data_IF_126090967093
#
_entry.id   IF_126090967093
#
_cell.length_a   1.000
_cell.length_b   1.000
_cell.length_c   1.000
_cell.angle_alpha   90.00
_cell.angle_beta   90.00
_cell.angle_gamma   90.00
#
_symmetry.space_group_name_H-M   'P 1'
#
loop_
_entity.id
_entity.type
_entity.pdbx_description
1 polymer ?
#
# COMPACT_ATOMS: atom_id res chain seq x y z
N UNK A 1 0.81 70.07 -12.24
CA UNK A 1 0.24 68.39 -11.84
C UNK A 1 0.13 68.18 -10.45
N UNK A 2 0.98 68.64 -9.31
CA UNK A 2 1.04 68.42 -8.03
C UNK A 2 -0.48 68.77 -7.04
N UNK A 3 -0.32 70.03 -7.82
CA UNK A 3 -1.21 70.99 -6.90
C UNK A 3 -3.06 70.27 -7.24
N UNK A 4 -3.21 70.15 -8.77
CA UNK A 4 -4.85 69.23 -9.06
C UNK A 4 -4.75 67.93 -8.37
N UNK A 5 -3.66 67.10 -8.05
CA UNK A 5 -3.58 66.08 -7.83
C UNK A 5 -4.32 65.89 -6.21
N UNK A 6 -3.35 67.42 -5.16
CA UNK A 6 -3.81 67.47 -4.24
C UNK A 6 -5.42 67.48 -3.42
N UNK A 7 -5.87 68.50 -4.82
CA UNK A 7 -7.02 69.33 -4.59
C UNK A 7 -8.32 67.75 -4.75
N UNK A 8 -7.78 66.47 -5.49
CA UNK A 8 -8.55 66.01 -6.48
C UNK A 8 -8.62 64.80 -4.86
N UNK A 9 -7.37 64.76 -4.08
CA UNK A 9 -7.49 63.86 -2.84
C UNK A 9 -7.76 64.22 -2.04
N UNK A 10 -8.34 65.62 -2.01
CA UNK A 10 -8.97 66.32 -0.36
C UNK A 10 -10.74 66.24 -1.03
N UNK A 11 -11.15 66.20 -2.30
CA UNK A 11 -12.30 65.77 -2.42
C UNK A 11 -12.60 64.74 -2.49
N UNK A 12 -12.47 63.58 -2.60
CA UNK A 12 -12.41 62.49 -2.61
C UNK A 12 -12.56 61.67 -1.33
N UNK A 13 -11.56 62.40 -0.45
CA UNK A 13 -11.96 62.13 1.08
C UNK A 13 -13.30 62.72 1.86
N UNK A 14 -13.60 63.84 1.05
CA UNK A 14 -14.37 64.28 1.91
C UNK A 14 -15.70 63.85 1.18
N UNK A 15 -16.10 63.35 -0.30
CA UNK A 15 -16.62 62.64 -0.71
C UNK A 15 -16.67 61.23 -0.18
N UNK A 16 -16.05 60.68 0.36
CA UNK A 16 -15.81 59.13 1.04
C UNK A 16 -16.13 59.25 2.32
N UNK A 17 -16.76 60.00 2.44
CA UNK A 17 -17.27 60.67 4.51
C UNK A 17 -15.94 60.85 5.28
N UNK A 18 -15.27 61.60 5.04
CA UNK A 18 -14.05 61.88 5.48
C UNK A 18 -13.05 61.04 5.84
N UNK A 19 -13.45 59.73 5.00
CA UNK A 19 -12.66 58.48 5.29
C UNK A 19 -11.10 58.32 3.93
N UNK A 20 -9.63 58.67 4.63
CA UNK A 20 -8.35 58.17 3.66
C UNK A 20 -8.65 57.17 3.06
N UNK A 21 -8.77 56.19 3.65
CA UNK A 21 -8.83 54.69 3.60
C UNK A 21 -10.07 54.62 1.95
N UNK A 22 -11.17 54.76 2.21
CA UNK A 22 -12.25 54.54 0.98
C UNK A 22 -12.08 55.69 -0.11
N UNK A 23 -11.33 56.96 0.44
CA UNK A 23 -10.68 57.40 -1.19
C UNK A 23 -9.57 57.02 -1.51
N UNK A 24 -9.09 56.52 -1.39
CA UNK A 24 -7.95 55.77 -1.43
C UNK A 24 -7.99 54.31 -2.51
N UNK A 25 -8.89 54.13 -2.10
CA UNK A 25 -9.63 52.63 -2.91
C UNK A 25 -10.45 53.12 -4.29
N UNK A 26 -11.05 54.38 -3.74
CA UNK A 26 -11.69 54.81 -4.82
C UNK A 26 -11.29 55.05 -6.06
N UNK A 27 -10.23 55.58 -5.63
CA UNK A 27 -8.81 56.15 -6.29
C UNK A 27 -7.65 55.41 -7.18
N UNK A 28 -7.70 54.50 -6.47
CA UNK A 28 -6.86 53.42 -6.76
C UNK A 28 -5.28 53.81 -6.43
N UNK A 29 -4.88 54.62 -5.31
CA UNK A 29 -3.78 54.70 -4.99
C UNK A 29 -3.56 54.61 -3.41
N UNK A 30 -2.13 54.61 -2.22
CA UNK A 30 -2.44 54.02 -1.53
C UNK A 30 -2.79 55.47 -0.48
N UNK A 31 -3.18 54.98 0.64
CA UNK A 31 -3.76 56.21 1.58
C UNK A 31 -2.51 56.91 1.85
N UNK A 32 -1.68 56.76 2.37
CA UNK A 32 -0.48 57.39 2.16
C UNK A 32 0.02 58.04 1.95
N UNK A 33 -0.61 58.07 0.28
CA UNK A 33 -0.36 58.88 -1.01
C UNK A 33 -1.75 60.29 -0.75
N UNK A 34 -3.14 59.59 -0.42
CA UNK A 34 -3.92 60.79 -0.19
C UNK A 34 -3.50 61.12 0.89
N UNK A 35 -3.28 61.19 2.38
CA UNK A 35 -2.90 61.40 3.48
C UNK A 35 -1.60 62.77 3.00
N UNK A 36 -0.67 62.36 1.76
CA UNK A 36 0.47 63.35 1.75
C UNK A 36 -0.29 64.71 0.89
N UNK A 37 -1.03 64.09 0.32
CA UNK A 37 -1.61 65.20 -0.53
C UNK A 37 -2.15 66.00 0.35
N UNK A 38 -3.68 65.77 1.61
CA UNK A 38 -3.92 66.48 1.98
C UNK A 38 -3.11 67.50 2.87
N UNK A 39 -2.02 66.57 3.22
CA UNK A 39 -1.14 67.57 4.22
C UNK A 39 -0.06 68.68 3.69
N UNK A 40 0.12 68.23 2.29
CA UNK A 40 0.89 69.43 1.70
C UNK A 40 -0.20 70.27 1.08
N UNK A 41 -1.41 70.08 0.93
CA UNK A 41 -2.63 71.09 0.75
C UNK A 41 -2.67 72.01 1.74
N UNK A 42 -2.74 71.50 3.28
CA UNK A 42 -3.01 72.33 4.69
C UNK A 42 -2.17 73.05 4.61
N UNK A 43 -0.60 72.47 4.22
CA UNK A 43 0.56 73.13 4.29
C UNK A 43 1.06 74.72 3.45
N UNK A 44 -0.11 74.29 2.53
CA UNK A 44 0.24 75.53 1.51
C UNK A 44 -0.84 76.61 1.57
N UNK A 45 -2.29 75.54 1.79
CA UNK A 45 -2.97 77.37 2.73
C UNK A 45 -2.35 77.59 3.72
N UNK A 46 -2.08 77.19 4.60
CA UNK A 46 -1.58 78.05 6.40
C UNK A 46 -2.41 77.35 7.00
N UNK A 47 -3.39 76.76 6.86
CA UNK A 47 -4.82 76.42 7.95
C UNK A 47 -5.25 74.86 7.35
N UNK A 48 -5.22 74.06 8.55
CA UNK A 48 -6.12 72.95 8.38
C UNK A 48 -7.49 72.69 7.84
N UNK A 49 -8.00 71.96 6.91
CA UNK A 49 -9.43 71.58 6.40
C UNK A 49 -9.95 69.98 7.20
N UNK A 50 -9.53 69.59 7.92
CA UNK A 50 -9.34 68.60 8.76
C UNK A 50 -9.24 68.74 9.92
N UNK A 51 -10.23 68.84 11.25
CA UNK A 51 -9.68 68.26 12.46
C UNK A 51 -9.93 66.96 12.57
N UNK A 52 -8.90 66.56 13.92
CA UNK A 52 -8.73 65.11 14.42
C UNK A 52 -9.77 64.85 15.70
N UNK A 53 -10.02 64.20 15.74
CA UNK A 53 -11.44 63.40 17.17
C UNK A 53 -11.69 62.21 16.98
N UNK A 54 -10.92 61.75 17.89
CA UNK A 54 -10.95 60.15 18.45
C UNK A 54 -10.16 59.13 17.26
N UNK A 55 -9.10 59.94 16.45
CA UNK A 55 -8.54 59.25 15.64
C UNK A 55 -9.06 59.05 14.52
N UNK A 56 -10.87 60.13 14.34
CA UNK A 56 -10.92 60.16 12.55
C UNK A 56 -10.54 61.67 12.48
N UNK A 57 -10.46 61.63 10.71
CA UNK A 57 -10.37 63.37 10.61
C UNK A 57 -12.08 63.41 9.94
N UNK A 58 -12.35 65.26 11.10
CA UNK A 58 -13.65 65.79 10.45
C UNK A 58 -13.59 67.16 9.57
N UNK A 59 -14.13 67.58 8.15
CA UNK A 59 -13.70 68.53 7.69
C UNK A 59 -14.69 69.65 8.80
N UNK A 60 -13.89 69.92 8.85
CA UNK A 60 -13.82 71.43 10.06
C UNK A 60 -14.69 72.60 9.12
N UNK A 61 -15.30 73.64 9.31
CA UNK A 61 -15.57 74.96 8.67
C UNK A 61 -14.91 75.24 7.56
N UNK A 62 -13.67 75.99 7.91
CA UNK A 62 -12.90 76.32 6.46
C UNK A 62 -12.46 74.79 5.18
N UNK A 63 -12.64 74.13 6.10
CA UNK A 63 -12.50 72.69 4.79
C UNK A 63 -13.92 72.88 4.13
N UNK A 64 -15.15 73.15 4.67
CA UNK A 64 -16.28 73.05 3.95
C UNK A 64 -16.73 74.11 3.22
N UNK A 65 -16.21 75.41 3.47
CA UNK A 65 -16.20 76.29 2.36
C UNK A 65 -15.42 76.25 1.02
N UNK A 66 -14.28 75.50 1.66
CA UNK A 66 -13.04 75.26 0.62
C UNK A 66 -13.59 74.39 -0.26
N UNK A 67 -13.98 73.37 -0.15
CA UNK A 67 -14.54 71.92 -0.37
C UNK A 67 -15.63 72.48 -1.99
N UNK A 68 -16.03 73.33 -1.42
CA UNK A 68 -17.78 73.90 -2.19
C UNK A 68 -16.57 74.77 -3.42
N UNK A 69 -15.49 75.61 -3.40
CA UNK A 69 -14.98 76.28 -4.22
C UNK A 69 -14.05 75.56 -5.35
N UNK A 70 -13.13 74.12 -4.49
CA UNK A 70 -12.87 73.39 -5.10
C UNK A 70 -13.13 72.76 -6.33
N UNK A 71 -14.09 72.21 -5.50
CA UNK A 71 -15.16 71.75 -7.00
C UNK A 71 -15.57 72.04 -7.76
N UNK A 72 -15.77 73.42 -8.22
CA UNK A 72 -16.31 74.07 -9.13
C UNK A 72 -14.88 74.70 -9.78
N UNK A 73 -13.94 74.57 -9.24
CA UNK A 73 -13.06 74.82 -9.89
C UNK A 73 -12.23 73.65 -10.79
N UNK A 74 -12.36 72.23 -10.39
CA UNK A 74 -11.88 71.04 -10.53
C UNK A 74 -13.29 71.13 -11.98
N UNK A 75 -14.27 71.15 -11.61
CA UNK A 75 -15.34 71.01 -12.79
C UNK A 75 -14.71 71.87 -13.86
N UNK A 76 -14.49 73.10 -13.85
CA UNK A 76 -14.34 73.70 -14.74
C UNK A 76 -12.48 73.54 -15.42
N UNK A 77 -12.09 73.42 -14.39
CA UNK A 77 -10.82 72.63 -15.22
C UNK A 77 -11.17 71.67 -16.12
N UNK A 78 -12.23 70.49 -15.82
CA UNK A 78 -12.22 69.44 -16.68
C UNK A 78 -12.91 69.93 -17.85
N UNK A 79 -14.23 70.84 -17.77
CA UNK A 79 -14.78 72.06 -19.17
C UNK A 79 -13.75 72.47 -19.92
N UNK A 80 -12.73 72.96 -19.21
CA UNK A 80 -11.29 73.39 -19.53
C UNK A 80 -10.70 72.67 -20.74
N UNK A 81 -10.04 71.33 -20.65
CA UNK A 81 -9.63 70.15 -21.00
C UNK A 81 -10.69 69.52 -21.77
N UNK A 82 -11.95 69.51 -21.65
CA UNK A 82 -12.75 69.25 -22.47
C UNK A 82 -12.72 69.81 -23.58
N UNK A 83 -12.75 71.36 -23.87
CA UNK A 83 -12.65 72.51 -24.46
C UNK A 83 -11.12 73.00 -25.21
N UNK A 84 -10.19 72.61 -24.78
CA UNK A 84 -8.78 72.75 -25.39
C UNK A 84 -8.09 71.93 -26.59
N UNK A 85 -9.02 70.76 -27.06
CA UNK A 85 -9.07 70.37 -28.11
C UNK A 85 -9.25 70.27 -29.58
N UNK A 86 -9.14 71.98 -29.60
CA UNK A 86 -10.13 72.16 -31.05
C UNK A 86 -8.85 72.38 -32.19
N UNK A 87 -7.61 71.99 -31.91
CA UNK A 87 -6.66 71.75 -32.90
C UNK A 87 -6.11 69.88 -33.24
N UNK A 88 -6.72 69.63 -34.75
CA UNK A 88 -6.72 68.50 -35.30
C UNK A 88 -7.58 66.84 -34.24
N UNK A 89 -8.57 67.16 -34.09
CA UNK A 89 -10.00 66.02 -33.04
C UNK A 89 -9.25 64.41 -33.30
N UNK A 90 -8.60 63.86 -32.71
CA UNK A 90 -8.50 62.40 -32.66
C UNK A 90 -9.61 62.39 -31.66
N UNK A 91 -10.78 61.71 -31.94
CA UNK A 91 -12.18 61.60 -31.52
C UNK A 91 -12.11 60.41 -29.77
N UNK A 92 -12.33 61.22 -29.09
CA UNK A 92 -12.13 61.28 -27.29
C UNK A 92 -12.95 59.61 -27.16
N UNK A 93 -14.05 59.49 -28.48
CA UNK A 93 -14.25 58.07 -28.34
C UNK A 93 -13.50 57.17 -28.61
N UNK A 94 -12.74 57.37 -29.41
CA UNK A 94 -11.02 56.23 -29.57
C UNK A 94 -10.56 55.69 -28.57
N UNK A 95 -9.87 56.47 -28.01
CA UNK A 95 -9.46 56.74 -26.76
C UNK A 95 -10.01 55.97 -25.61
N UNK A 96 -11.77 56.56 -25.56
CA UNK A 96 -12.83 55.43 -24.49
C UNK A 96 -12.77 54.06 -25.00
N UNK A 97 -12.61 54.10 -26.67
CA UNK A 97 -12.97 52.75 -27.13
C UNK A 97 -11.61 51.65 -26.70
N UNK A 98 -10.46 52.26 -26.94
CA UNK A 98 -9.76 51.25 -26.90
C UNK A 98 -9.63 51.17 -25.52
N UNK A 99 -9.60 51.77 -24.10
CA UNK A 99 -9.70 51.40 -22.81
C UNK A 99 -10.73 50.42 -22.26
N UNK A 100 -11.74 50.52 -22.89
CA UNK A 100 -13.13 50.08 -22.96
C UNK A 100 -12.81 48.40 -23.32
N UNK A 101 -11.87 48.47 -24.27
CA UNK A 101 -11.87 47.00 -25.36
C UNK A 101 -10.45 46.69 -23.90
N UNK A 102 -9.65 47.39 -23.50
CA UNK A 102 -8.36 46.49 -22.90
C UNK A 102 -9.21 45.57 -21.51
N UNK A 103 -10.19 46.78 -20.79
CA UNK A 103 -10.73 46.21 -19.70
C UNK A 103 -11.58 45.11 -20.09
N UNK A 104 -12.28 44.95 -21.32
CA UNK A 104 -13.40 43.17 -21.85
C UNK A 104 -12.29 42.37 -21.91
N UNK A 105 -10.83 42.91 -22.62
CA UNK A 105 -10.28 42.22 -22.90
C UNK A 105 -9.09 41.22 -21.29
N UNK A 106 -9.19 41.95 -20.57
CA UNK A 106 -8.59 41.24 -19.28
C UNK A 106 -9.50 40.64 -18.44
N UNK A 107 -10.77 40.94 -18.52
CA UNK A 107 -11.51 40.08 -17.41
C UNK A 107 -12.33 39.09 -18.38
N UNK A 108 -11.69 39.41 -19.60
CA UNK A 108 -12.34 37.38 -20.90
C UNK A 108 -11.24 36.92 -20.61
N UNK A 109 -9.98 37.06 -20.58
CA UNK A 109 -8.66 36.30 -20.37
C UNK A 109 -8.77 35.87 -18.86
N UNK A 110 -9.35 36.65 -17.85
CA UNK A 110 -8.96 36.15 -16.45
C UNK A 110 -10.44 35.27 -16.39
N UNK A 111 -11.36 35.00 -16.59
CA UNK A 111 -12.92 34.31 -16.91
C UNK A 111 -12.22 33.06 -17.34
N UNK A 112 -11.25 33.10 -18.63
CA UNK A 112 -10.98 31.95 -19.49
C UNK A 112 -10.02 31.22 -18.81
N UNK A 113 -9.14 32.00 -18.09
CA UNK A 113 -8.31 31.44 -16.91
C UNK A 113 -8.77 30.76 -15.64
N UNK A 114 -9.57 31.29 -15.30
CA UNK A 114 -10.79 30.44 -14.37
C UNK A 114 -11.59 29.42 -15.00
N UNK A 115 -11.74 29.65 -16.54
CA UNK A 115 -12.25 28.11 -17.10
C UNK A 115 -11.39 27.33 -16.77
N UNK A 116 -10.04 27.28 -17.40
CA UNK A 116 -9.39 26.30 -17.96
C UNK A 116 -8.78 25.63 -16.64
N UNK A 117 -8.48 26.35 -15.30
CA UNK A 117 -7.88 25.88 -14.48
C UNK A 117 -9.37 24.76 -13.45
N UNK A 118 -10.73 25.26 -13.76
CA UNK A 118 -11.96 24.44 -13.83
C UNK A 118 -12.37 23.07 -14.09
N UNK A 119 -11.97 23.54 -15.67
CA UNK A 119 -12.01 22.12 -16.54
C UNK A 119 -11.33 21.20 -16.47
N UNK A 120 -9.49 21.78 -15.55
CA UNK A 120 -8.10 20.50 -15.31
C UNK A 120 -8.72 20.10 -13.63
N UNK A 121 -9.37 20.67 -13.16
CA UNK A 121 -9.69 20.13 -11.87
C UNK A 121 -10.86 18.87 -12.19
N UNK A 122 -12.09 19.24 -13.07
CA UNK A 122 -12.79 18.63 -13.10
C UNK A 122 -12.64 17.23 -13.73
N UNK A 123 -11.24 17.22 -14.88
CA UNK A 123 -10.92 15.93 -16.08
C UNK A 123 -9.80 15.36 -14.89
N UNK A 124 -8.78 16.16 -13.95
CA UNK A 124 -8.54 15.23 -12.93
C UNK A 124 -9.48 14.26 -11.97
N UNK A 125 -10.55 15.35 -11.50
CA UNK A 125 -11.56 14.33 -10.71
C UNK A 125 -11.93 12.91 -11.18
N UNK A 126 -12.26 13.44 -12.51
CA UNK A 126 -12.65 12.20 -13.49
C UNK A 126 -11.55 11.47 -13.40
N UNK A 127 -10.09 11.27 -14.16
CA UNK A 127 -9.10 10.77 -13.63
C UNK A 127 -9.31 9.68 -12.76
N UNK A 128 -8.84 10.63 -11.12
CA UNK A 128 -8.79 10.11 -10.08
C UNK A 128 -10.38 8.49 -9.73
N UNK A 129 -11.36 9.40 -10.23
CA UNK A 129 -12.17 7.71 -9.97
C UNK A 129 -12.49 6.95 -11.29
N UNK A 130 -11.90 7.53 -12.49
CA UNK A 130 -11.24 6.50 -13.71
C UNK A 130 -10.09 5.57 -12.82
N UNK A 131 -9.33 5.70 -12.17
CA UNK A 131 -8.24 5.08 -11.39
C UNK A 131 -8.61 3.86 -10.41
N UNK A 132 -9.25 5.23 -9.88
CA UNK A 132 -10.01 4.17 -8.03
C UNK A 132 -11.16 3.40 -9.05
N UNK A 133 -11.64 3.46 -9.68
CA UNK A 133 -12.33 2.09 -10.42
C UNK A 133 -11.57 0.62 -11.50
N UNK A 134 -10.97 1.54 -11.75
CA UNK A 134 -9.79 0.03 -12.48
C UNK A 134 -8.69 -0.48 -11.52
N UNK A 135 -8.47 0.48 -10.28
CA UNK A 135 -8.11 -0.33 -9.26
C UNK A 135 -8.92 -1.55 -8.65
N UNK A 136 -10.10 -0.97 -8.13
CA UNK A 136 -10.96 -1.77 -7.52
C UNK A 136 -11.67 -2.95 -8.37
N UNK A 137 -11.54 -2.85 -9.75
CA UNK A 137 -11.75 -4.20 -10.56
C UNK A 137 -10.14 -4.93 -10.84
N UNK A 138 -8.89 -4.39 -10.77
CA UNK A 138 -8.09 -5.12 -10.38
C UNK A 138 -7.93 -5.91 -9.36
N UNK A 139 -8.32 -5.46 -8.12
CA UNK A 139 -8.64 -5.49 -6.86
C UNK A 139 -9.66 -6.80 -6.47
N UNK A 140 -10.96 -6.94 -7.42
CA UNK A 140 -11.86 -7.63 -7.40
C UNK A 140 -11.28 -8.65 -8.38
N UNK A 141 -10.71 -8.52 -9.51
CA UNK A 141 -10.64 -9.75 -10.58
C UNK A 141 -9.10 -10.75 -9.48
N UNK A 142 -8.33 -10.18 -9.47
CA UNK A 142 -7.02 -10.59 -8.47
C UNK A 142 -7.93 -11.33 -7.01
N UNK A 143 -8.95 -11.12 -6.30
CA UNK A 143 -9.72 -11.69 -5.51
C UNK A 143 -10.70 -12.90 -5.88
N UNK A 144 -10.77 -12.38 -6.98
CA UNK A 144 -12.11 -13.20 -7.58
C UNK A 144 -11.08 -14.53 -8.28
N UNK A 145 -9.98 -14.68 -8.90
CA UNK A 145 -8.79 -15.58 -9.09
C UNK A 145 -8.41 -16.74 -8.15
N UNK A 146 -8.40 -16.10 -6.92
CA UNK A 146 -7.54 -16.89 -5.54
C UNK A 146 -9.03 -17.22 -4.74
N UNK A 147 -10.77 -16.76 -5.06
CA UNK A 147 -11.63 -17.29 -4.79
C UNK A 147 -11.96 -19.02 -5.10
N UNK A 148 -11.32 -18.72 -6.39
CA UNK A 148 -11.84 -19.66 -7.40
C UNK A 148 -10.82 -20.97 -7.11
N UNK A 149 -9.29 -20.85 -6.76
CA UNK A 149 -8.52 -21.56 -6.69
C UNK A 149 -9.17 -22.15 -5.15
N UNK A 150 -9.41 -21.61 -4.40
CA UNK A 150 -9.64 -21.83 -2.49
C UNK A 150 -10.57 -22.99 -2.68
N UNK A 151 -12.02 -22.69 -3.21
CA UNK A 151 -12.92 -23.19 -4.14
C UNK A 151 -12.85 -25.00 -4.66
N UNK A 152 -11.22 -24.42 -5.44
CA UNK A 152 -11.31 -26.20 -6.56
C UNK A 152 -10.19 -26.87 -5.34
N UNK A 153 -9.29 -26.14 -4.61
CA UNK A 153 -8.65 -27.04 -3.94
C UNK A 153 -10.03 -27.86 -2.56
N UNK A 154 -10.39 -26.84 -2.12
CA UNK A 154 -11.72 -27.40 -1.44
C UNK A 154 -12.73 -28.31 -2.15
N UNK A 155 -13.04 -28.44 -2.97
CA UNK A 155 -13.41 -29.72 -4.16
C UNK A 155 -12.96 -30.72 -4.32
N UNK A 156 -11.48 -30.63 -4.89
CA UNK A 156 -10.82 -31.90 -4.77
C UNK A 156 -10.85 -32.68 -3.27
N UNK A 157 -10.40 -31.96 -2.20
CA UNK A 157 -10.04 -32.28 -0.78
C UNK A 157 -10.91 -33.53 -0.45
N UNK A 158 -10.64 -34.52 0.21
CA UNK A 158 -11.16 -35.65 1.22
C UNK A 158 -11.52 -35.05 2.18
N UNK A 159 -12.51 -35.80 2.68
CA UNK A 159 -13.40 -34.60 3.82
C UNK A 159 -12.18 -34.47 5.02
N UNK A 160 -11.19 -35.06 5.98
CA UNK A 160 -10.37 -34.80 6.79
C UNK A 160 -9.62 -33.86 6.29
N UNK A 161 -8.91 -33.68 4.81
CA UNK A 161 -8.09 -32.12 5.18
C UNK A 161 -9.24 -31.56 5.00
N UNK A 162 -10.73 -31.43 4.17
CA UNK A 162 -11.73 -30.35 4.59
C UNK A 162 -11.81 -29.93 5.39
N UNK A 163 -11.71 -30.91 6.19
CA UNK A 163 -12.57 -30.45 7.83
C UNK A 163 -10.67 -28.92 8.86
N UNK A 164 -9.66 -29.98 8.05
CA UNK A 164 -8.35 -28.81 8.68
C UNK A 164 -8.69 -27.91 8.04
N UNK A 165 -8.86 -27.40 6.40
CA UNK A 165 -9.11 -26.33 5.66
C UNK A 165 -10.37 -25.48 6.13
N UNK A 166 -11.27 -25.95 6.84
CA UNK A 166 -11.97 -25.42 7.28
C UNK A 166 -12.61 -24.40 8.74
N UNK A 167 -11.33 -25.66 9.91
CA UNK A 167 -10.97 -25.42 10.83
C UNK A 167 -9.82 -24.35 10.84
N UNK A 168 -8.53 -24.12 10.17
CA UNK A 168 -8.07 -24.11 9.98
C UNK A 168 -6.58 -24.89 11.40
N UNK A 169 -7.03 -25.59 11.36
CA UNK A 169 -6.38 -26.74 12.11
C UNK A 169 -6.83 -27.87 12.47
N UNK A 170 -6.35 -28.91 12.93
CA UNK A 170 -6.40 -30.20 13.24
C UNK A 170 -6.11 -30.71 14.28
N UNK A 171 -6.06 -31.06 15.32
CA UNK A 171 -5.77 -31.51 16.85
C UNK A 171 -5.67 -33.14 16.88
N UNK A 172 -4.34 -33.24 16.85
CA UNK A 172 -4.50 -34.79 17.14
C UNK A 172 -3.84 -35.30 18.50
N UNK A 173 -4.62 -35.60 19.16
CA UNK A 173 -4.47 -36.22 20.57
C UNK A 173 -3.40 -36.87 20.97
N UNK A 174 -2.32 -37.08 21.99
CA UNK A 174 -1.53 -37.94 22.75
C UNK A 174 -1.97 -38.99 22.48
N UNK A 175 -3.32 -39.93 22.70
CA UNK A 175 -3.77 -41.17 22.85
C UNK A 175 -3.31 -41.92 22.69
N UNK A 176 -3.34 -41.64 21.11
CA UNK A 176 -3.30 -42.70 19.77
C UNK A 176 -2.24 -42.78 19.06
N UNK A 177 -1.43 -43.95 19.89
CA UNK A 177 -0.15 -44.76 19.16
C UNK A 177 -0.39 -44.99 17.67
N UNK A 178 -1.28 -44.34 16.51
CA UNK A 178 -1.45 -45.02 15.91
C UNK A 178 -2.33 -43.88 14.87
N UNK A 179 -1.41 -43.01 14.46
CA UNK A 179 -1.42 -41.56 13.92
C UNK A 179 -1.48 -41.73 12.14
N UNK A 180 -1.83 -42.45 11.00
CA UNK A 180 -1.61 -42.40 10.06
C UNK A 180 -2.69 -40.95 9.84
N UNK A 181 -3.13 -39.99 10.43
CA UNK A 181 -4.14 -38.54 10.05
C UNK A 181 -2.86 -37.48 9.58
N UNK A 182 -1.91 -37.90 9.97
CA UNK A 182 -0.87 -36.48 9.13
C UNK A 182 -0.28 -37.29 7.87
N UNK A 183 -0.28 -38.72 7.64
CA UNK A 183 0.12 -39.20 6.24
C UNK A 183 -1.19 -38.85 5.73
N UNK A 184 -2.17 -39.50 5.70
CA UNK A 184 -3.62 -39.37 5.44
C UNK A 184 -3.50 -38.10 4.68
N UNK A 185 -3.73 -36.68 5.91
CA UNK A 185 -3.54 -35.58 5.35
C UNK A 185 -2.97 -34.99 4.69
N UNK A 186 -1.47 -35.42 4.48
CA UNK A 186 0.07 -35.18 3.71
C UNK A 186 -0.26 -35.72 2.37
N UNK A 187 -0.96 -37.08 2.21
CA UNK A 187 -1.22 -37.71 0.97
C UNK A 187 -2.68 -37.04 0.27
N UNK A 188 -3.75 -36.36 1.14
CA UNK A 188 -4.67 -36.06 -0.26
C UNK A 188 -4.56 -34.57 -0.10
N UNK A 189 -3.37 -34.09 0.58
CA UNK A 189 -2.81 -32.44 0.20
C UNK A 189 -2.16 -33.07 -0.92
N UNK A 190 -1.42 -34.12 -1.09
CA UNK A 190 -0.30 -34.41 -1.98
C UNK A 190 -1.68 -34.25 -3.80
N UNK A 191 -2.65 -35.18 -3.56
CA UNK A 191 -3.83 -35.91 -4.54
C UNK A 191 -3.85 -34.68 -5.02
N UNK A 192 -4.65 -33.71 -3.96
CA UNK A 192 -4.88 -32.27 -4.55
C UNK A 192 -3.92 -31.48 -5.64
N UNK A 193 -2.79 -31.07 -4.83
CA UNK A 193 -1.81 -30.61 -5.55
C UNK A 193 -1.70 -31.52 -7.10
N UNK A 194 -1.28 -32.51 -7.00
CA UNK A 194 -0.66 -33.67 -8.49
C UNK A 194 -2.13 -32.99 -9.51
N UNK A 195 -3.41 -33.27 -9.13
CA UNK A 195 -4.24 -32.83 -9.67
C UNK A 195 -4.21 -31.87 -10.51
N UNK A 196 -3.79 -30.62 -10.02
CA UNK A 196 -3.85 -29.04 -9.96
C UNK A 196 -2.34 -28.76 -10.92
N UNK A 197 -1.74 -29.54 -10.69
CA UNK A 197 -0.44 -29.98 -11.86
C UNK A 197 -0.78 -30.24 -13.10
N UNK A 198 -1.32 -31.53 -13.14
CA UNK A 198 -1.79 -32.10 -14.68
C UNK A 198 -2.85 -31.13 -14.57
N UNK A 199 -3.79 -30.30 -14.58
CA UNK A 199 -4.80 -29.62 -15.05
C UNK A 199 -4.00 -28.57 -15.55
N UNK A 200 -2.68 -28.33 -15.39
CA UNK A 200 -1.89 -26.67 -16.21
C UNK A 200 -1.45 -25.80 -14.90
N UNK A 201 -2.21 -25.81 -13.56
CA UNK A 201 -1.90 -24.73 -12.56
C UNK A 201 -0.95 -24.43 -12.37
N UNK A 202 -0.87 -23.10 -12.76
CA UNK A 202 1.22 -22.76 -12.40
C UNK A 202 0.72 -22.38 -10.75
N UNK A 203 1.51 -23.56 -9.86
CA UNK A 203 2.08 -23.99 -8.74
C UNK A 203 3.35 -23.70 -8.67
N UNK A 204 3.91 -23.06 -7.59
CA UNK A 204 4.89 -23.18 -6.91
C UNK A 204 5.19 -23.78 -5.46
N UNK A 205 5.74 -25.37 -5.59
CA UNK A 205 5.43 -26.01 -4.05
C UNK A 205 7.00 -26.22 -3.61
N UNK A 206 6.93 -25.54 -2.47
CA UNK A 206 8.37 -25.88 -1.55
C UNK A 206 7.98 -26.35 -0.43
N UNK A 207 8.80 -27.62 -0.09
CA UNK A 207 8.57 -28.62 1.27
C UNK A 207 9.81 -28.21 1.58
N UNK A 208 10.05 -27.69 3.36
CA UNK A 208 10.84 -27.51 3.92
C UNK A 208 10.90 -28.70 5.32
N UNK A 209 11.80 -29.82 5.09
CA UNK A 209 11.90 -30.55 6.27
C UNK A 209 12.92 -30.45 6.99
N UNK A 210 12.05 -30.96 8.52
CA UNK A 210 13.68 -30.86 9.00
C UNK A 210 13.73 -32.36 10.39
N UNK A 211 14.79 -33.14 9.98
CA UNK A 211 14.84 -34.66 10.07
C UNK A 211 16.09 -34.69 10.45
N UNK A 212 16.05 -36.36 11.76
CA UNK A 212 17.54 -36.63 11.70
C UNK A 212 18.10 -37.08 10.28
N UNK A 213 19.16 -37.11 10.13
CA UNK A 213 19.75 -37.95 9.54
C UNK A 213 19.39 -39.41 8.95
N UNK A 214 18.96 -39.80 8.20
CA UNK A 214 18.69 -41.28 8.04
C UNK A 214 20.08 -42.08 8.21
N UNK A 215 19.26 -42.97 9.36
CA UNK A 215 20.21 -44.13 9.26
C UNK A 215 20.58 -45.20 9.02
N UNK A 216 19.53 -44.72 7.98
CA UNK A 216 20.09 -46.21 6.28
C UNK A 216 19.43 -45.29 4.99
N UNK A 217 20.09 -45.57 3.94
CA UNK A 217 20.01 -45.55 2.81
C UNK A 217 18.75 -44.98 2.73
N UNK A 218 18.29 -43.62 1.75
CA UNK A 218 16.66 -43.50 1.54
C UNK A 218 16.31 -44.65 0.82
N UNK A 219 15.24 -45.70 1.76
CA UNK A 219 15.04 -46.70 1.15
C UNK A 219 13.53 -46.61 0.79
N UNK A 220 13.50 -46.07 -0.51
CA UNK A 220 11.93 -46.82 -1.19
C UNK A 220 11.18 -48.21 -0.22
N UNK A 221 11.97 -49.28 0.83
CA UNK A 221 11.53 -50.46 0.33
C UNK A 221 12.46 -51.53 1.50
N UNK A 222 13.55 -51.06 2.25
CA UNK A 222 13.82 -52.02 3.58
C UNK A 222 15.09 -52.06 4.62
N UNK A 223 14.66 -51.07 5.50
CA UNK A 223 15.80 -50.90 6.46
C UNK A 223 15.71 -51.83 7.59
N UNK A 224 16.23 -53.03 8.38
CA UNK A 224 16.12 -54.05 9.89
C UNK A 224 15.31 -53.13 10.64
N UNK A 225 15.87 -51.89 11.03
CA UNK A 225 15.91 -51.68 12.78
C UNK A 225 14.46 -50.63 12.59
N UNK A 226 13.78 -50.28 11.80
CA UNK A 226 12.61 -49.44 11.22
C UNK A 226 11.77 -50.74 11.02
N UNK A 227 12.29 -51.56 9.90
CA UNK A 227 11.59 -52.67 9.19
C UNK A 227 11.50 -53.80 10.48
N UNK A 228 12.19 -54.26 11.13
CA UNK A 228 11.98 -55.13 12.58
C UNK A 228 10.66 -54.59 13.35
N UNK A 229 10.58 -53.72 13.75
CA UNK A 229 9.15 -53.17 14.18
C UNK A 229 8.19 -53.43 13.61
N UNK A 230 7.84 -53.30 12.38
CA UNK A 230 6.92 -53.53 11.26
C UNK A 230 6.78 -54.83 11.49
N UNK A 231 7.79 -55.74 11.04
CA UNK A 231 7.67 -57.44 10.71
C UNK A 231 8.24 -58.38 11.22
N UNK A 232 8.97 -57.90 13.04
CA UNK A 232 9.17 -58.96 14.08
C UNK A 232 8.55 -58.68 15.18
N UNK A 233 8.41 -57.69 15.58
CA UNK A 233 7.83 -57.16 16.73
C UNK A 233 6.63 -57.00 16.86
N UNK A 234 5.45 -57.70 16.61
CA UNK A 234 4.07 -57.74 16.57
C UNK A 234 3.11 -58.03 17.75
N UNK A 235 4.51 -57.89 18.80
CA UNK A 235 3.52 -57.68 19.96
C UNK A 235 2.86 -56.18 20.80
N UNK A 236 3.16 -55.77 20.25
CA UNK A 236 2.87 -54.09 20.67
C UNK A 236 2.01 -52.81 19.66
N UNK A 237 1.83 -52.90 18.30
CA UNK A 237 1.19 -52.15 17.50
C UNK A 237 -0.15 -52.51 17.25
N UNK A 238 -0.71 -51.55 18.23
CA UNK A 238 -2.13 -51.75 17.82
C UNK A 238 -3.16 -51.12 16.66
N UNK A 239 -2.56 -50.85 15.47
CA UNK A 239 -2.74 -50.36 14.35
C UNK A 239 -2.76 -51.26 13.11
N UNK A 240 -3.40 -50.67 12.17
CA UNK A 240 -3.45 -51.43 10.84
C UNK A 240 -2.10 -50.73 9.89
N UNK A 241 -0.76 -51.83 10.14
CA UNK A 241 0.29 -51.24 9.63
C UNK A 241 0.45 -51.40 8.37
N UNK A 242 -0.30 -52.34 7.64
CA UNK A 242 -0.48 -52.34 6.40
C UNK A 242 -1.03 -51.15 5.36
N UNK A 243 -2.13 -50.44 6.10
CA UNK A 243 -2.59 -49.14 5.75
C UNK A 243 -1.63 -47.90 5.72
N UNK A 244 -0.65 -48.12 7.19
CA UNK A 244 0.43 -47.27 7.12
C UNK A 244 1.29 -46.94 6.33
N UNK A 245 1.70 -48.15 5.97
CA UNK A 245 2.78 -48.62 5.16
C UNK A 245 2.38 -48.08 3.53
N UNK A 246 1.10 -48.34 3.03
CA UNK A 246 0.31 -48.35 1.67
C UNK A 246 0.41 -46.87 1.60
N UNK A 247 -0.01 -46.25 2.66
CA UNK A 247 -0.14 -44.89 2.53
C UNK A 247 1.44 -43.76 2.29
N UNK A 248 2.20 -44.31 3.47
CA UNK A 248 3.72 -43.87 3.15
C UNK A 248 4.34 -43.82 1.89
N UNK A 249 4.39 -44.90 1.13
CA UNK A 249 4.35 -45.33 -0.16
C UNK A 249 4.09 -44.57 -1.22
N UNK A 250 2.22 -44.31 -1.00
CA UNK A 250 2.07 -43.41 -2.31
C UNK A 250 2.92 -42.06 -2.01
N UNK A 251 2.67 -41.79 -0.56
CA UNK A 251 3.86 -40.10 -0.49
C UNK A 251 5.19 -40.24 -1.06
N UNK A 252 5.56 -41.40 -0.98
CA UNK A 252 7.11 -41.73 -1.73
C UNK A 252 7.52 -41.51 -3.30
N UNK A 253 6.48 -42.24 -3.63
CA UNK A 253 6.31 -42.04 -5.12
C UNK A 253 6.01 -41.08 -5.91
N UNK A 254 5.06 -40.13 -5.03
CA UNK A 254 4.37 -38.96 -5.76
C UNK A 254 5.90 -38.14 -5.85
N UNK A 255 6.49 -37.71 -4.41
CA UNK A 255 7.84 -36.92 -4.14
C UNK A 255 8.29 -37.18 -5.44
N UNK A 256 8.90 -38.32 -5.74
CA UNK A 256 9.25 -38.83 -7.11
C UNK A 256 8.88 -38.41 -8.28
N UNK A 257 7.70 -38.41 -8.35
CA UNK A 257 7.19 -38.39 -9.53
C UNK A 257 6.99 -36.19 -9.90
N UNK A 258 6.70 -35.62 -8.26
CA UNK A 258 6.83 -34.38 -8.66
C UNK A 258 8.43 -33.89 -9.20
N UNK A 259 9.13 -34.65 -8.62
CA UNK A 259 10.67 -34.34 -8.91
C UNK A 259 11.02 -34.73 -10.47
N UNK A 260 10.74 -35.98 -10.82
CA UNK A 260 10.53 -35.57 -11.92
C UNK A 260 9.43 -35.06 -13.35
N UNK A 261 8.53 -34.93 -12.92
CA UNK A 261 7.75 -34.02 -14.00
C UNK A 261 7.93 -32.53 -14.14
N UNK A 262 8.95 -32.01 -13.89
CA UNK A 262 9.96 -30.86 -14.29
C UNK A 262 8.93 -29.59 -13.57
N UNK A 263 8.42 -29.94 -12.81
CA UNK A 263 7.10 -29.10 -12.04
C UNK A 263 7.85 -28.16 -10.71
N UNK A 264 7.78 -26.67 -10.91
CA UNK A 264 8.35 -25.86 -9.67
C UNK A 264 8.65 -26.16 -8.59
N UNK A 265 8.22 -27.47 -8.35
CA UNK A 265 8.65 -28.06 -7.06
C UNK A 265 9.99 -28.08 -6.40
N UNK A 266 10.08 -27.72 -5.15
CA UNK A 266 11.62 -27.63 -4.41
C UNK A 266 11.36 -28.23 -3.40
N UNK A 267 12.35 -29.14 -3.02
CA UNK A 267 12.03 -29.37 -1.51
C UNK A 267 13.84 -29.49 -0.81
N UNK A 268 13.72 -29.06 0.55
CA UNK A 268 14.84 -28.58 0.96
C UNK A 268 14.68 -29.24 2.26
N UNK A 269 15.80 -30.24 2.57
CA UNK A 269 15.77 -31.45 3.85
C UNK A 269 17.11 -30.88 4.65
N UNK A 270 16.89 -30.46 5.76
CA UNK A 270 17.70 -30.15 6.62
C UNK A 270 17.58 -31.32 7.75
N UNK A 271 19.24 -31.76 7.95
CA UNK A 271 19.96 -32.82 8.77
C UNK A 271 20.71 -32.74 9.97
N UNK A 272 20.46 -33.15 11.00
CA UNK A 272 21.29 -32.83 12.33
C UNK A 272 22.51 -33.48 12.35
N UNK A 273 23.01 -34.79 11.81
CA UNK A 273 24.29 -35.75 12.70
C UNK A 273 25.45 -36.17 11.30
N UNK A 274 26.27 -35.68 11.27
CA UNK A 274 27.39 -36.42 10.52
C UNK A 274 27.92 -38.19 10.62
N UNK A 275 27.09 -38.87 11.63
CA UNK A 275 27.32 -39.79 11.66
C UNK A 275 26.39 -40.81 10.68
N UNK A 276 25.87 -40.76 9.78
CA UNK A 276 25.08 -41.65 8.86
C UNK A 276 25.66 -42.88 8.71
N UNK A 277 25.18 -44.01 9.19
CA UNK A 277 24.76 -45.62 9.29
C UNK A 277 24.71 -45.67 7.76
N UNK A 278 24.11 -45.06 6.85
CA UNK A 278 24.24 -44.84 5.31
C UNK A 278 24.83 -43.25 4.61
N UNK A 279 26.03 -43.04 5.16
CA UNK A 279 26.77 -41.82 4.76
C UNK A 279 26.89 -42.36 2.87
N UNK A 280 26.30 -43.09 2.05
CA UNK A 280 26.35 -43.00 0.59
C UNK A 280 25.61 -42.61 0.00
N UNK A 281 23.97 -42.73 0.83
CA UNK A 281 22.98 -42.32 0.07
C UNK A 281 22.66 -40.97 0.40
N UNK A 282 23.30 -40.64 1.50
CA UNK A 282 23.10 -39.39 2.32
C UNK A 282 23.92 -38.70 1.04
N UNK A 283 25.27 -39.26 0.51
CA UNK A 283 25.96 -38.38 -0.13
C UNK A 283 25.28 -38.41 -1.86
N UNK A 284 24.80 -39.39 -2.32
CA UNK A 284 24.08 -39.67 -3.41
C UNK A 284 23.04 -38.59 -3.66
N UNK A 285 22.16 -38.40 -2.54
CA UNK A 285 21.24 -37.10 -2.63
C UNK A 285 22.31 -36.28 -2.03
N UNK A 286 23.42 -35.99 -1.69
CA UNK A 286 24.05 -34.48 -1.83
C UNK A 286 24.39 -34.08 -3.21
N UNK A 287 25.00 -35.08 -3.62
CA UNK A 287 25.21 -35.07 -5.23
C UNK A 287 24.44 -34.61 -5.92
N UNK A 288 23.12 -35.41 -6.05
CA UNK A 288 21.88 -35.19 -7.08
C UNK A 288 21.24 -33.86 -6.58
N UNK A 289 21.41 -33.50 -5.37
CA UNK A 289 20.67 -32.56 -5.22
C UNK A 289 21.59 -31.25 -3.87
N UNK A 290 22.48 -30.76 -4.56
CA UNK A 290 23.66 -30.10 -3.79
C UNK A 290 22.91 -29.29 -2.31
N UNK A 291 22.20 -27.97 -3.38
CA UNK A 291 21.35 -27.24 -2.98
C UNK A 291 19.85 -27.07 -2.52
N UNK A 292 19.81 -28.10 -1.78
CA UNK A 292 18.78 -29.02 -1.49
C UNK A 292 18.49 -29.30 -0.39
N UNK A 293 19.76 -29.75 -0.08
CA UNK A 293 20.41 -30.65 1.02
C UNK A 293 21.23 -30.00 1.95
N UNK A 294 20.71 -29.91 3.21
CA UNK A 294 21.89 -29.27 3.84
C UNK A 294 21.67 -30.09 5.32
N UNK A 295 23.53 -29.69 6.33
CA UNK A 295 24.17 -30.35 7.49
C UNK A 295 23.51 -29.11 8.35
N UNK A 296 22.31 -29.41 9.31
CA UNK A 296 22.62 -28.52 10.97
C UNK A 296 23.43 -28.78 11.98
N UNK A 297 23.86 -27.59 12.31
CA UNK A 297 25.05 -28.13 13.33
C UNK A 297 24.26 -27.91 14.62
N UNK A 298 24.48 -29.37 15.62
CA UNK A 298 23.98 -29.73 17.01
C UNK A 298 23.38 -28.43 17.99
N UNK A 299 23.63 -27.56 17.83
CA UNK A 299 23.12 -26.12 18.43
C UNK A 299 21.71 -25.98 18.55
N UNK A 300 21.10 -26.18 16.77
CA UNK A 300 19.45 -26.27 16.95
C UNK A 300 18.75 -27.22 17.37
N UNK A 301 18.63 -27.42 18.44
CA UNK A 301 17.79 -28.75 19.18
C UNK A 301 16.38 -28.39 19.40
N UNK A 302 16.09 -26.59 19.16
CA UNK A 302 14.88 -26.11 19.59
C UNK A 302 13.74 -26.02 18.35
N UNK A 303 15.04 -26.54 17.20
CA UNK A 303 13.54 -27.17 15.89
C UNK A 303 13.01 -27.73 15.99
N UNK A 304 11.63 -28.39 15.79
CA UNK A 304 10.64 -29.30 15.96
C UNK A 304 11.15 -30.15 14.84
N UNK A 305 10.82 -31.63 14.99
CA UNK A 305 11.00 -32.35 13.55
C UNK A 305 9.61 -32.14 12.59
N UNK A 306 9.86 -32.17 11.53
CA UNK A 306 8.49 -32.28 11.16
C UNK A 306 8.75 -32.01 9.26
N UNK A 307 7.92 -31.40 8.74
CA UNK A 307 7.74 -30.47 7.50
C UNK A 307 6.99 -29.62 7.45
N UNK A 308 7.68 -28.41 6.87
CA UNK A 308 6.49 -27.13 6.10
C UNK A 308 6.50 -26.90 4.84
N UNK A 309 5.16 -26.84 4.25
CA UNK A 309 4.49 -27.28 2.88
C UNK A 309 4.51 -25.65 2.68
N UNK A 310 4.64 -25.17 1.80
CA UNK A 310 4.15 -23.93 1.76
C UNK A 310 4.29 -24.11 -0.67
N UNK A 311 2.82 -23.34 -0.41
CA UNK A 311 2.31 -23.95 -2.15
C UNK A 311 1.67 -22.38 -2.40
N UNK A 312 2.96 -21.31 -3.18
CA UNK A 312 2.56 -20.55 -3.60
C UNK A 312 1.58 -20.49 -5.29
N UNK A 313 0.02 -19.53 -4.70
CA UNK A 313 -0.28 -19.46 -6.48
C UNK A 313 -0.76 -17.97 -6.12
N UNK A 314 -0.52 -17.67 -7.01
CA UNK A 314 -0.58 -15.93 -7.22
C UNK A 314 0.54 -15.15 -6.14
N UNK A 315 -0.46 -14.32 -5.52
CA UNK A 315 0.42 -13.52 -4.49
C UNK A 315 -0.10 -14.28 -2.99
N UNK A 316 -0.95 -15.66 -2.98
CA UNK A 316 -0.98 -16.41 -1.95
C UNK A 316 -0.17 -17.52 -1.28
N UNK A 317 0.40 -17.76 -0.19
CA UNK A 317 0.43 -19.07 0.53
C UNK A 317 0.19 -19.57 1.17
N UNK A 318 -0.16 -21.36 0.64
CA UNK A 318 -0.91 -22.04 1.54
C UNK A 318 -0.38 -22.62 2.24
N UNK A 319 0.07 -22.54 3.55
CA UNK A 319 0.76 -23.53 4.63
C UNK A 319 0.65 -24.72 5.12
N UNK A 320 0.93 -26.01 4.68
CA UNK A 320 0.31 -27.28 6.00
C UNK A 320 1.62 -27.36 6.53
N UNK A 321 1.37 -27.57 8.07
CA UNK A 321 2.55 -28.09 8.90
C UNK A 321 1.59 -29.17 9.52
N UNK A 322 2.49 -30.02 10.35
CA UNK A 322 2.70 -30.70 11.37
C UNK A 322 3.25 -29.81 12.78
N UNK A 323 2.66 -29.52 13.58
CA UNK A 323 3.51 -28.81 14.78
C UNK A 323 3.32 -29.67 15.66
N UNK A 324 3.57 -29.65 16.75
CA UNK A 324 4.03 -30.41 18.80
C UNK A 324 3.55 -29.35 19.28
N UNK A 325 1.66 -28.78 19.48
CA UNK A 325 1.62 -27.97 20.09
C UNK A 325 2.01 -26.37 19.59
N UNK A 326 0.63 -25.50 19.96
CA UNK A 326 0.45 -24.03 19.92
C UNK A 326 1.94 -23.37 20.23
N UNK A 327 2.75 -23.75 20.94
CA UNK A 327 3.83 -22.80 21.07
C UNK A 327 5.01 -23.76 21.90
N UNK A 328 5.61 -25.23 21.92
CA UNK A 328 6.29 -26.04 22.23
C UNK A 328 7.95 -25.97 21.35
N UNK A 329 8.42 -24.99 22.24
CA UNK A 329 10.01 -24.62 22.55
C UNK A 329 10.30 -25.80 23.05
N UNK A 330 11.42 -26.84 22.78
CA UNK A 330 12.04 -27.44 23.48
C UNK A 330 11.89 -28.38 24.76
N UNK A 331 11.11 -29.29 24.68
CA UNK A 331 11.39 -30.53 25.38
C UNK A 331 11.28 -32.10 24.48
N UNK A 332 11.40 -33.13 24.96
CA UNK A 332 11.92 -34.19 24.47
C UNK A 332 10.38 -34.99 25.08
N UNK A 333 9.41 -34.40 25.22
CA UNK A 333 7.90 -34.63 25.74
C UNK A 333 7.06 -34.56 25.07
N UNK A 334 6.42 -36.17 24.55
CA UNK A 334 4.73 -36.17 23.85
C UNK A 334 4.33 -35.07 24.28
N UNK A 335 3.49 -34.24 23.05
CA UNK A 335 2.27 -33.81 23.26
C UNK A 335 1.56 -33.77 21.93
N UNK A 336 0.29 -33.12 22.24
CA UNK A 336 -0.88 -33.10 21.09
C UNK A 336 -0.47 -32.40 20.00
N UNK A 337 -0.27 -33.28 18.73
CA UNK A 337 0.08 -32.25 17.55
C UNK A 337 -1.18 -31.72 16.98
N UNK A 338 -0.34 -30.65 16.12
CA UNK A 338 -1.79 -30.05 15.33
C UNK A 338 -1.05 -30.09 13.72
N UNK A 339 -2.24 -30.74 13.17
CA UNK A 339 -2.15 -29.92 11.48
C UNK A 339 -2.74 -29.00 10.86
N UNK A 340 -2.23 -27.82 10.44
CA UNK A 340 -2.43 -26.39 10.55
C UNK A 340 -2.68 -26.55 8.71
N UNK A 341 -3.37 -25.79 8.48
CA UNK A 341 -3.59 -25.70 6.43
C UNK A 341 -4.26 -24.21 6.76
N UNK A 342 -3.18 -23.03 6.51
CA UNK A 342 -3.80 -21.18 6.63
C UNK A 342 -3.07 -20.58 5.01
N UNK A 343 -4.05 -19.92 4.57
CA UNK A 343 -3.93 -18.88 3.48
C UNK A 343 -3.12 -17.84 3.94
N UNK A 344 -2.08 -17.27 3.31
CA UNK A 344 -1.35 -16.59 4.32
C UNK A 344 -1.18 -15.12 2.99
N UNK A 345 -0.51 -14.39 3.68
CA UNK A 345 0.40 -13.30 2.70
C UNK A 345 1.55 -13.58 3.39
N UNK A 346 2.68 -13.25 2.04
CA UNK A 346 3.93 -13.49 2.12
C UNK A 346 4.50 -13.05 3.71
N UNK A 347 3.87 -11.69 4.31
CA UNK A 347 4.22 -11.05 5.47
C UNK A 347 3.77 -12.08 5.94
N UNK A 348 2.68 -12.57 6.29
CA UNK A 348 1.78 -13.74 7.37
C UNK A 348 2.99 -14.54 7.80
N UNK A 349 3.06 -15.19 6.55
CA UNK A 349 3.87 -16.43 6.22
C UNK A 349 4.93 -16.47 7.30
N UNK A 350 5.88 -15.33 6.83
CA UNK A 350 6.85 -14.60 7.96
C UNK A 350 6.72 -14.56 9.21
N UNK A 351 5.63 -14.30 9.48
CA UNK A 351 5.08 -14.10 11.16
C UNK A 351 4.76 -15.51 11.93
N UNK A 352 4.56 -16.29 11.12
CA UNK A 352 3.74 -17.66 11.15
C UNK A 352 3.96 -18.53 12.15
N UNK A 353 5.79 -19.08 12.14
CA UNK A 353 6.06 -20.29 13.18
C UNK A 353 7.12 -19.74 14.38
N UNK A 354 7.02 -18.39 14.71
CA UNK A 354 7.65 -17.83 15.90
C UNK A 354 9.43 -18.18 15.85
N UNK A 355 9.23 -17.73 14.20
CA UNK A 355 10.51 -17.79 13.90
C UNK A 355 11.11 -19.37 13.35
N UNK A 356 11.18 -20.10 13.83
CA UNK A 356 11.62 -21.36 14.07
C UNK A 356 11.91 -22.14 12.57
N UNK A 357 10.99 -22.51 11.61
CA UNK A 357 11.56 -22.40 10.19
C UNK A 357 12.03 -21.20 9.38
N UNK A 358 11.32 -20.42 9.79
CA UNK A 358 11.40 -18.84 8.83
C UNK A 358 13.39 -18.46 9.24
N UNK A 359 13.94 -18.86 10.67
CA UNK A 359 15.30 -19.29 10.74
C UNK A 359 16.15 -19.92 9.77
N UNK A 360 15.50 -20.90 9.71
CA UNK A 360 16.35 -22.50 8.74
C UNK A 360 16.06 -21.47 7.21
N UNK A 361 15.38 -20.94 6.68
CA UNK A 361 14.51 -20.16 5.89
C UNK A 361 15.52 -19.56 5.39
N UNK A 362 15.85 -18.49 6.43
CA UNK A 362 17.40 -17.28 5.88
C UNK A 362 18.63 -17.96 6.09
N UNK A 363 18.86 -18.82 6.93
CA UNK A 363 20.37 -19.30 7.27
C UNK A 363 20.36 -20.28 6.26
N UNK A 364 19.91 -20.90 5.61
CA UNK A 364 20.41 -21.76 4.25
C UNK A 364 19.52 -21.11 3.19
N UNK A 365 19.43 -19.65 3.31
CA UNK A 365 18.88 -19.20 1.92
C UNK A 365 17.90 -20.00 1.00
N UNK A 366 16.81 -20.60 1.26
CA UNK A 366 15.67 -21.13 0.81
C UNK A 366 14.95 -20.73 0.14
N UNK A 367 14.97 -20.69 -1.05
CA UNK A 367 14.38 -20.12 -1.92
C UNK A 367 12.86 -20.15 -2.04
N UNK A 368 11.91 -20.24 -1.01
CA UNK A 368 10.12 -20.24 -1.72
C UNK A 368 9.71 -19.47 -2.68
N UNK A 369 10.14 -18.20 -3.33
CA UNK A 369 9.58 -17.47 -3.77
C UNK A 369 9.79 -17.48 -5.71
#
# INVERSE_FOLDING_TARGET
MQVENSLKGFCATVECGNSVNDAATRNCISATTISKQISSLETDLGFLLFDRVKNKLVLNEKGRVYYKEVKRVLLDLDRLYAGKLGIKRVSSFSIFRKNLQNKIKYNLSLVNLKLKIMLIRITLKGFLVFLLVCITAIWVYLYRTNWFFDRKIYKLAKPLLRSVMESGHYRIPEIHRCQPQTVIISSDLIDVLLTLIKEKHLLKITRVGHSECPSTQLRMTGDDAIDKPLFFHQKNLNCDIDRYYLEYNKSYHFIQDLLKNDSEFKFYTLYHNSKCLNHNILNDNIKKYPNQIFNINHSDEKIARGSFWIVKNGNYYYLVSETNGMQAHGANVAKDSYIIFQKLTLNDLKHYDNGSYWKLIKEYNINID
#
